data_IF_332587372703
#
_entry.id   IF_332587372703
#
_cell.length_a   1.000
_cell.length_b   1.000
_cell.length_c   1.000
_cell.angle_alpha   90.00
_cell.angle_beta   90.00
_cell.angle_gamma   90.00
#
_symmetry.space_group_name_H-M   'P 1'
#
loop_
_entity.id
_entity.type
_entity.pdbx_description
1 polymer ?
#
# COMPACT_ATOMS: atom_id res chain seq x y z
N UNK A 1 -4.07 10.19 4.87
CA UNK A 1 -2.95 9.94 3.93
C UNK A 1 -3.27 8.86 2.51
N UNK A 2 -3.21 7.77 3.25
CA UNK A 2 -3.65 6.93 2.15
C UNK A 2 -5.13 6.92 1.02
N UNK A 3 -5.82 7.28 1.74
CA UNK A 3 -7.06 7.43 0.89
C UNK A 3 -6.86 8.45 -0.51
N UNK A 4 -5.67 9.36 -0.16
CA UNK A 4 -5.22 9.83 -2.16
C UNK A 4 -4.35 9.56 -2.51
N UNK A 5 -3.39 8.39 -2.39
CA UNK A 5 -2.52 8.00 -2.85
C UNK A 5 -2.23 7.96 -4.60
N UNK A 6 -3.42 7.37 -5.12
CA UNK A 6 -3.73 6.88 -6.45
C UNK A 6 -5.08 8.14 -6.79
N UNK A 7 -5.00 9.37 -6.14
CA UNK A 7 -6.31 10.12 -6.55
C UNK A 7 -6.37 10.96 -8.34
N UNK A 8 -4.85 10.54 -8.75
CA UNK A 8 -4.84 11.05 -10.19
C UNK A 8 -4.63 9.91 -11.05
N UNK A 9 -5.21 8.47 -10.74
CA UNK A 9 -4.42 7.55 -11.57
C UNK A 9 -5.64 7.43 -12.51
N UNK A 10 -6.72 7.31 -12.75
CA UNK A 10 -7.66 7.65 -14.05
C UNK A 10 -7.18 8.75 -14.77
N UNK A 11 -6.57 9.64 -14.47
CA UNK A 11 -5.80 11.02 -15.22
C UNK A 11 -4.63 10.66 -15.90
N UNK A 12 -3.89 10.03 -15.19
CA UNK A 12 -2.22 10.04 -15.75
C UNK A 12 -2.12 7.95 -15.95
N UNK A 13 -3.10 7.88 -16.45
CA UNK A 13 -3.08 6.15 -16.48
C UNK A 13 -2.24 6.02 -17.91
N UNK A 14 -2.13 6.96 -18.47
CA UNK A 14 -1.74 7.08 -20.13
C UNK A 14 -0.26 7.73 -19.99
N UNK A 15 0.15 8.61 -18.65
CA UNK A 15 1.36 9.47 -18.32
C UNK A 15 1.62 8.79 -16.90
N UNK A 16 2.42 7.78 -16.55
CA UNK A 16 2.68 7.64 -15.16
C UNK A 16 4.01 8.33 -14.53
N UNK A 17 4.95 9.04 -15.24
CA UNK A 17 5.59 10.28 -14.73
C UNK A 17 5.15 11.32 -14.13
N UNK A 18 3.27 11.82 -14.36
CA UNK A 18 2.74 12.55 -13.89
C UNK A 18 1.96 12.03 -12.54
N UNK A 19 2.13 11.05 -12.41
CA UNK A 19 1.07 10.13 -11.23
C UNK A 19 1.92 10.85 -9.70
N UNK A 20 0.74 10.90 -8.78
CA UNK A 20 1.13 11.48 -7.67
C UNK A 20 1.34 13.24 -7.74
N UNK A 21 1.89 13.66 -8.90
CA UNK A 21 2.37 15.20 -9.08
C UNK A 21 1.10 15.75 -9.07
N UNK A 22 0.14 15.21 -10.18
CA UNK A 22 -1.28 16.17 -10.11
C UNK A 22 -2.23 15.78 -8.95
N UNK A 23 -2.43 14.68 -8.29
CA UNK A 23 -2.53 14.80 -6.93
C UNK A 23 -2.38 15.59 -5.97
N UNK A 24 -1.06 15.64 -5.63
CA UNK A 24 -0.20 16.68 -5.11
C UNK A 24 -0.68 18.10 -5.37
N UNK A 25 -0.98 18.53 -6.29
CA UNK A 25 -1.16 19.72 -6.87
C UNK A 25 -2.73 20.15 -6.43
N UNK A 26 -3.49 19.16 -6.71
CA UNK A 26 -4.72 19.08 -6.35
C UNK A 26 -5.24 19.72 -4.90
N UNK A 27 -4.08 18.90 -3.90
CA UNK A 27 -4.43 18.14 -2.83
C UNK A 27 -4.03 20.02 -2.22
N UNK A 28 -2.80 20.76 -2.21
CA UNK A 28 -2.12 21.83 -2.01
C UNK A 28 -3.25 22.91 -2.77
N UNK A 29 -3.97 22.91 -3.62
CA UNK A 29 -4.88 24.05 -4.26
C UNK A 29 -5.69 24.12 -2.70
N UNK A 30 -6.88 22.28 -2.50
CA UNK A 30 -7.53 22.00 -1.53
C UNK A 30 -7.38 22.52 0.25
N UNK A 31 -5.77 22.93 0.05
CA UNK A 31 -5.38 23.47 2.05
C UNK A 31 -4.90 22.42 2.72
N UNK A 32 -4.67 20.81 2.00
CA UNK A 32 -4.86 19.23 2.78
C UNK A 32 -2.95 19.90 3.50
N UNK A 33 -2.66 19.21 4.44
CA UNK A 33 -1.07 19.25 5.35
C UNK A 33 -0.60 18.70 4.22
N UNK A 34 0.84 19.39 3.93
CA UNK A 34 2.29 19.05 3.31
C UNK A 34 2.33 17.69 3.69
N UNK A 35 2.30 17.18 4.86
CA UNK A 35 2.34 16.08 5.74
C UNK A 35 1.98 14.50 4.72
N UNK A 36 0.06 14.85 4.53
CA UNK A 36 -0.21 14.40 3.37
C UNK A 36 0.00 13.90 2.01
N UNK A 37 0.13 15.41 1.78
CA UNK A 37 1.06 15.55 0.39
C UNK A 37 2.44 14.86 -0.31
N UNK A 38 3.24 15.33 0.85
CA UNK A 38 4.28 13.91 0.54
C UNK A 38 3.87 12.52 1.05
N UNK A 39 3.25 11.90 1.77
CA UNK A 39 3.02 10.69 1.75
C UNK A 39 2.21 10.41 0.21
N UNK A 40 1.39 10.72 -0.67
CA UNK A 40 1.48 10.73 -1.35
C UNK A 40 2.06 10.91 -3.25
N UNK A 41 2.83 11.97 -2.81
CA UNK A 41 4.09 12.05 -3.89
C UNK A 41 5.15 10.55 -3.30
N UNK A 42 5.36 10.17 -1.84
CA UNK A 42 6.20 9.05 -2.02
C UNK A 42 5.63 7.78 -2.63
N UNK A 43 4.38 7.60 -2.56
CA UNK A 43 4.16 6.09 -3.35
C UNK A 43 4.75 6.04 -4.56
N UNK A 44 4.79 7.16 -5.02
CA UNK A 44 5.42 7.10 -6.92
C UNK A 44 6.45 7.36 -6.97
N UNK A 45 7.34 8.42 -5.71
CA UNK A 45 8.30 9.02 -6.15
C UNK A 45 9.59 9.03 -4.92
N UNK A 46 10.39 8.19 -4.98
CA UNK A 46 11.38 7.65 -4.27
C UNK A 46 12.07 8.93 -3.36
N UNK A 47 12.60 9.97 -4.03
CA UNK A 47 12.95 11.23 -3.33
C UNK A 47 11.85 12.08 -2.19
N UNK A 48 10.58 11.28 -1.93
CA UNK A 48 9.61 12.06 -1.29
C UNK A 48 9.64 10.88 0.46
N UNK A 49 10.25 9.88 -0.08
CA UNK A 49 10.26 9.05 1.32
C UNK A 49 11.31 9.00 2.15
N UNK A 50 10.81 10.57 3.07
CA UNK A 50 11.74 11.28 3.63
C UNK A 50 11.00 11.36 5.56
N UNK A 51 10.13 10.33 5.43
CA UNK A 51 9.47 10.33 7.21
C UNK A 51 8.63 8.82 7.63
N UNK A 52 8.55 8.79 8.53
CA UNK A 52 7.80 8.01 8.91
C UNK A 52 6.35 7.74 8.30
N UNK A 53 5.51 8.57 7.82
CA UNK A 53 4.25 8.85 7.14
C UNK A 53 4.56 8.36 6.31
N UNK A 54 5.68 8.80 5.13
CA UNK A 54 5.82 8.34 3.81
C UNK A 54 6.24 6.80 3.93
N UNK A 55 7.25 6.10 4.87
CA UNK A 55 7.26 4.75 5.00
C UNK A 55 6.16 4.16 5.19
N UNK A 56 5.42 4.93 6.03
CA UNK A 56 3.84 3.48 6.24
C UNK A 56 3.24 3.87 5.18
N UNK A 57 2.82 4.49 4.15
CA UNK A 57 2.03 4.71 3.04
C UNK A 57 2.59 3.63 1.66
N UNK A 58 3.71 3.74 1.53
CA UNK A 58 4.62 2.78 0.97
C UNK A 58 4.33 1.27 1.15
N UNK A 59 4.90 1.82 2.41
CA UNK A 59 4.55 -0.12 2.55
C UNK A 59 3.21 -1.04 3.08
N UNK A 60 2.03 0.18 3.43
CA UNK A 60 1.24 -0.48 3.65
C UNK A 60 0.47 -0.16 1.71
N UNK A 61 0.64 0.54 0.91
CA UNK A 61 0.28 -0.02 -0.36
C UNK A 61 0.85 -1.30 -0.62
N UNK A 62 2.38 -1.29 -1.27
CA UNK A 62 2.90 -2.82 -1.28
C UNK A 62 2.03 -3.84 -0.81
N UNK A 63 1.57 -3.87 0.63
CA UNK A 63 1.01 -5.12 1.52
C UNK A 63 0.15 -5.37 1.12
N UNK A 64 -0.96 -4.12 0.37
CA UNK A 64 -2.66 -4.44 0.27
C UNK A 64 -2.68 -5.34 -0.97
N UNK A 65 -1.63 -4.82 -1.91
CA UNK A 65 -1.57 -5.75 -3.16
C UNK A 65 -1.20 -7.17 -3.31
N UNK A 66 -0.63 -7.15 -2.19
CA UNK A 66 -0.14 -8.87 -1.21
C UNK A 66 -1.43 -9.48 -1.08
N UNK A 67 -2.44 -8.66 -0.40
CA UNK A 67 -2.99 -9.03 0.53
C UNK A 67 -4.57 -9.78 -0.21
N UNK A 68 -5.07 -8.43 -1.00
CA UNK A 68 -5.56 -8.84 -2.12
C UNK A 68 -5.33 -9.82 -3.21
N UNK A 69 -4.24 -9.57 -4.01
CA UNK A 69 -3.85 -11.08 -4.16
C UNK A 69 -4.17 -12.36 -3.73
N UNK A 70 -3.86 -12.46 -1.92
CA UNK A 70 -4.17 -13.42 -1.27
C UNK A 70 -5.55 -14.05 -1.17
N UNK A 71 -6.38 -13.07 -1.05
CA UNK A 71 -7.48 -13.47 -0.72
C UNK A 71 -8.28 -13.88 -2.20
N UNK A 72 -8.06 -13.50 -3.27
CA UNK A 72 -8.97 -13.48 -4.59
C UNK A 72 -8.27 -14.87 -4.94
N UNK A 73 -7.29 -15.93 -4.51
CA UNK A 73 -7.26 -17.43 -4.83
C UNK A 73 -7.75 -17.90 -3.66
N UNK A 74 -8.43 -17.69 -2.76
CA UNK A 74 -8.91 -18.02 -1.72
C UNK A 74 -10.54 -18.17 -1.96
N UNK A 75 -10.92 -19.70 -1.40
CA UNK A 75 -12.56 -20.02 -1.03
C UNK A 75 -13.08 -18.56 0.02
N UNK A 76 -12.70 -18.81 1.12
CA UNK A 76 -13.23 -17.71 2.36
C UNK A 76 -12.86 -16.40 1.70
N UNK A 77 -12.43 -16.05 1.11
CA UNK A 77 -11.93 -14.79 0.41
C UNK A 77 -10.35 -14.02 1.72
N UNK A 78 -11.09 -13.25 2.08
CA UNK A 78 -10.21 -12.42 3.64
C UNK A 78 -10.10 -13.33 4.58
N UNK A 79 -11.26 -13.98 5.25
CA UNK A 79 -11.87 -14.50 6.34
C UNK A 79 -11.07 -15.46 6.34
N UNK A 80 -10.65 -15.51 8.29
CA UNK A 80 -9.45 -16.47 7.98
C UNK A 80 -8.06 -16.50 7.74
N UNK A 81 -8.06 -15.67 6.86
CA UNK A 81 -6.55 -15.06 6.34
C UNK A 81 -5.01 -15.49 7.38
N UNK A 82 -4.38 -16.34 7.67
CA UNK A 82 -3.34 -16.12 8.30
C UNK A 82 -2.00 -15.79 8.09
N UNK A 83 -1.72 -15.15 8.79
CA UNK A 83 0.01 -14.44 9.27
C UNK A 83 0.64 -15.28 8.04
N UNK A 84 1.43 -16.75 8.63
CA UNK A 84 2.19 -17.37 7.97
C UNK A 84 1.60 -17.96 6.23
N UNK A 85 0.60 -17.78 6.05
CA UNK A 85 0.01 -17.97 4.75
C UNK A 85 0.33 -16.64 3.77
N UNK A 86 0.21 -15.23 4.22
CA UNK A 86 1.01 -14.11 3.76
C UNK A 86 2.20 -14.56 3.58
N UNK A 87 3.10 -15.20 4.55
CA UNK A 87 4.47 -14.80 4.57
C UNK A 87 4.91 -15.92 3.45
N UNK A 88 4.59 -16.55 3.24
CA UNK A 88 4.37 -17.83 2.24
C UNK A 88 4.83 -17.37 0.60
N UNK A 89 3.57 -16.69 0.59
CA UNK A 89 2.97 -15.22 -0.50
C UNK A 89 4.55 -14.48 -0.76
N UNK A 90 4.52 -13.90 0.08
CA UNK A 90 6.01 -12.98 0.39
C UNK A 90 7.00 -13.46 -0.17
N UNK A 91 7.31 -14.81 0.19
CA UNK A 91 8.70 -15.28 -0.33
C UNK A 91 8.52 -16.04 -2.13
N UNK A 92 7.00 -16.00 -2.08
CA UNK A 92 6.74 -16.68 -3.73
C UNK A 92 7.15 -15.28 -4.59
N UNK A 93 8.00 -15.36 -5.49
CA UNK A 93 8.33 -14.10 -6.67
C UNK A 93 6.84 -14.47 -8.13
N UNK A 94 6.49 -15.53 -8.33
CA UNK A 94 5.54 -16.03 -8.76
C UNK A 94 4.28 -15.46 -8.75
N UNK A 95 3.96 -15.48 -7.18
CA UNK A 95 3.06 -15.11 -6.89
C UNK A 95 2.66 -13.98 -6.76
N UNK A 96 1.67 -12.77 -7.86
CA UNK A 96 1.03 -11.25 -7.24
C UNK A 96 2.39 -10.79 -8.04
N UNK A 97 3.02 -10.64 -9.04
CA UNK A 97 4.75 -10.32 -9.55
C UNK A 97 4.76 -9.08 -9.69
N UNK A 98 3.76 -7.98 -9.45
CA UNK A 98 3.30 -6.18 -9.35
C UNK A 98 4.01 -5.88 -7.95
N UNK A 99 3.83 -6.99 -7.20
CA UNK A 99 3.98 -6.60 -5.53
C UNK A 99 5.54 -6.09 -5.25
N UNK A 100 5.86 -4.78 -4.90
CA UNK A 100 7.55 -4.87 -4.61
C UNK A 100 7.30 -5.10 -2.97
N UNK A 101 8.07 -6.21 -3.19
CA UNK A 101 8.48 -7.15 -1.49
C UNK A 101 9.21 -6.21 -0.64
N UNK A 102 10.28 -5.81 -1.35
CA UNK A 102 11.42 -4.61 -0.55
C UNK A 102 10.79 -3.54 0.41
N UNK A 103 9.59 -3.10 -0.33
CA UNK A 103 8.73 -2.43 0.64
C UNK A 103 7.84 -2.42 1.39
N UNK A 104 7.64 -3.77 1.17
CA UNK A 104 7.16 -4.88 2.55
C UNK A 104 8.41 -4.85 3.63
N UNK A 105 9.26 -5.10 3.50
CA UNK A 105 10.07 -5.74 4.28
C UNK A 105 10.94 -4.29 5.01
N UNK A 106 10.93 -3.22 4.18
CA UNK A 106 11.39 -1.82 5.07
C UNK A 106 10.20 -1.79 5.97
N UNK A 107 9.11 -1.73 6.08
CA UNK A 107 8.56 -1.77 7.27
C UNK A 107 9.13 -1.88 8.00
N UNK A 108 9.97 -3.25 9.08
CA UNK A 108 10.67 -3.15 9.94
C UNK A 108 11.69 -2.25 10.47
N UNK A 109 12.60 -1.73 9.48
CA UNK A 109 13.49 -0.70 9.66
C UNK A 109 12.87 0.72 9.72
N UNK A 110 12.21 0.87 8.79
CA UNK A 110 11.33 1.82 9.05
C UNK A 110 10.36 2.49 10.38
N UNK A 111 9.33 1.23 10.18
CA UNK A 111 8.24 1.28 11.26
C UNK A 111 8.36 0.78 12.63
N UNK A 112 9.88 0.10 12.69
CA UNK A 112 10.04 -0.65 13.67
C UNK A 112 8.85 -1.99 14.37
N UNK A 113 8.15 -2.29 13.07
CA UNK A 113 6.98 -3.24 12.92
C UNK A 113 7.78 -4.69 12.35
N UNK A 114 7.51 -5.58 13.35
CA UNK A 114 7.90 -6.97 13.02
C UNK A 114 7.48 -7.25 11.43
N UNK A 115 7.98 -7.83 10.23
CA UNK A 115 7.00 -8.55 9.51
C UNK A 115 6.01 -9.17 9.61
N UNK A 116 5.78 -10.03 11.17
CA UNK A 116 4.58 -10.25 11.73
C UNK A 116 3.29 -9.90 11.94
N UNK A 117 3.62 -8.51 12.58
CA UNK A 117 3.16 -7.47 12.90
C UNK A 117 2.31 -6.85 11.77
N UNK A 118 3.35 -6.45 10.83
CA UNK A 118 2.89 -5.86 9.75
C UNK A 118 1.57 -6.54 8.79
N UNK A 119 1.62 -7.73 9.20
CA UNK A 119 1.02 -8.38 7.61
C UNK A 119 0.09 -8.34 8.64
N UNK A 120 -0.35 -8.65 9.82
CA UNK A 120 -1.22 -8.68 10.82
C UNK A 120 -1.79 -7.47 10.76
N UNK A 121 -1.75 -6.57 10.71
CA UNK A 121 -2.09 -5.07 10.98
C UNK A 121 -3.14 -4.67 9.37
N UNK A 122 -2.08 -5.35 8.28
CA UNK A 122 -2.71 -5.54 7.01
C UNK A 122 -4.27 -6.25 6.89
N UNK A 123 -3.86 -7.32 6.98
CA UNK A 123 -4.87 -8.26 7.15
C UNK A 123 -5.61 -7.94 7.83
N UNK A 124 -5.84 -7.40 9.23
CA UNK A 124 -7.10 -6.86 9.82
C UNK A 124 -7.97 -5.36 9.16
N UNK A 125 -7.15 -4.69 8.75
CA UNK A 125 -7.47 -3.31 7.54
C UNK A 125 -8.40 -4.04 6.76
N UNK A 126 -7.66 -5.12 5.72
CA UNK A 126 -8.35 -5.60 4.30
C UNK A 126 -10.21 -6.13 5.05
N UNK A 127 -9.95 -6.82 6.10
CA UNK A 127 -10.95 -7.84 6.65
C UNK A 127 -12.11 -6.71 7.11
N UNK A 128 -11.87 -5.24 7.39
CA UNK A 128 -12.73 -4.38 7.85
C UNK A 128 -13.69 -3.84 6.59
N UNK A 129 -12.76 -3.71 5.30
CA UNK A 129 -13.56 -3.53 3.93
C UNK A 129 -13.96 -4.03 3.17
N UNK A 130 -12.95 -5.67 3.27
CA UNK A 130 -13.54 -6.89 2.58
C UNK A 130 -15.31 -7.33 1.90
N UNK A 131 -16.13 -6.53 2.57
CA UNK A 131 -17.63 -6.68 1.98
C UNK A 131 -17.63 -6.13 1.20
N UNK A 132 -17.38 -4.77 1.28
CA UNK A 132 -16.81 -3.61 0.31
C UNK A 132 -16.54 -3.66 -0.92
N UNK A 133 -15.57 -4.63 -1.08
CA UNK A 133 -14.55 -5.03 -2.28
C UNK A 133 -14.53 -6.17 -2.86
N UNK A 134 -15.94 -7.19 -2.10
CA UNK A 134 -16.39 -8.36 -2.90
C UNK A 134 -14.89 -9.39 -2.20
N UNK A 135 -13.94 -9.17 -0.78
CA UNK A 135 -12.86 -10.27 -0.56
C UNK A 135 -13.37 -10.23 0.95
#
# INVERSE_FOLDING_TARGET
>A
TGLFHDLDQDETAEDPERHAYMAAEWLRGAGVDEEVVNGVLAHAHPEYRRDRMSSGVVAADAVAGLLVAAALVRPERSSGMKVSSVKKKLKDRAFAPGVNRDEIRQAEEQLGLSIDEFIGLGIEGLQEVAGEIGL
#
